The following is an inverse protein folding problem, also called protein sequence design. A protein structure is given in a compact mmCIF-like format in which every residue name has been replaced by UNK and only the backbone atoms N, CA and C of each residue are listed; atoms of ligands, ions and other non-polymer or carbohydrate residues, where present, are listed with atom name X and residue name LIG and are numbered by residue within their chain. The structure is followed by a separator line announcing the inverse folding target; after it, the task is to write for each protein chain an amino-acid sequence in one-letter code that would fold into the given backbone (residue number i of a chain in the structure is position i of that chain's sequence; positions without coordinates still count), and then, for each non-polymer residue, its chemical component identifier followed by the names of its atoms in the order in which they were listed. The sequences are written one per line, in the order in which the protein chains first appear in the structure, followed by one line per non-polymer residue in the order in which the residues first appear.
data_IF_383839606360
#
_entry.id   IF_383839606360
#
_cell.length_a   1.000
_cell.length_b   1.000
_cell.length_c   1.000
_cell.angle_alpha   90.00
_cell.angle_beta   90.00
_cell.angle_gamma   90.00
#
_symmetry.space_group_name_H-M   'P 1'
#
loop_
_entity.id
_entity.type
_entity.pdbx_description
1 polymer ?
#
# COMPACT_ATOMS: atom_id res chain seq x y z
N UNK A 1 -33.79 -0.18 1.91
CA UNK A 1 -32.21 0.69 1.27
C UNK A 1 -31.66 0.33 0.84
N UNK A 2 -31.13 0.02 -0.74
CA UNK A 2 -30.37 -1.13 -1.40
C UNK A 2 -29.20 0.40 -1.44
N UNK A 3 -27.80 -0.05 -0.74
CA UNK A 3 -26.66 1.03 -1.27
C UNK A 3 -25.89 0.19 -2.01
N UNK A 4 -25.99 0.36 -3.26
CA UNK A 4 -25.02 0.37 -4.07
C UNK A 4 -23.87 0.98 -3.89
N UNK A 5 -22.87 0.23 -3.38
CA UNK A 5 -21.57 0.52 -3.30
C UNK A 5 -21.11 0.28 -4.54
N UNK A 6 -20.79 1.13 -5.81
CA UNK A 6 -20.14 0.81 -6.87
C UNK A 6 -18.25 0.68 -6.55
N UNK A 7 -18.59 -0.71 -6.80
CA UNK A 7 -17.21 -1.27 -6.30
C UNK A 7 -16.36 -0.74 -7.72
N UNK A 8 -16.49 0.60 -8.12
CA UNK A 8 -15.24 0.95 -8.86
C UNK A 8 -13.90 -0.05 -8.27
N UNK A 9 -13.32 -0.28 -8.78
CA UNK A 9 -12.00 -0.84 -8.74
C UNK A 9 -10.72 -0.01 -8.30
N UNK A 10 -10.39 0.17 -7.17
CA UNK A 10 -9.99 1.33 -6.47
C UNK A 10 -9.26 2.01 -7.58
N UNK A 11 -8.96 3.19 -7.11
CA UNK A 11 -8.13 4.02 -8.38
C UNK A 11 -7.02 4.34 -8.32
N UNK A 12 -6.11 3.98 -9.44
CA UNK A 12 -4.54 3.97 -9.72
C UNK A 12 -3.68 3.93 -8.18
N UNK A 13 -3.72 2.79 -7.53
CA UNK A 13 -2.71 3.03 -6.23
C UNK A 13 -2.86 3.61 -4.98
N UNK A 14 -2.53 3.08 -3.67
CA UNK A 14 -2.54 3.53 -2.92
C UNK A 14 -1.00 3.32 -1.92
N UNK A 15 -0.69 4.82 -1.52
CA UNK A 15 0.58 5.15 -0.99
C UNK A 15 0.75 5.23 0.35
N UNK A 16 1.72 4.03 1.33
CA UNK A 16 1.59 4.42 3.00
C UNK A 16 3.28 5.21 3.03
N UNK A 17 3.09 6.38 3.78
CA UNK A 17 4.20 6.85 4.18
C UNK A 17 4.13 6.66 6.01
N UNK A 18 5.65 5.36 5.61
CA UNK A 18 5.65 4.61 6.82
C UNK A 18 5.19 3.05 6.57
N UNK A 19 6.09 2.04 6.98
CA UNK A 19 6.11 0.66 7.19
C UNK A 19 5.94 0.19 8.67
N UNK A 20 5.34 0.61 9.56
CA UNK A 20 4.51 0.41 11.08
C UNK A 20 3.86 -0.78 11.05
N UNK A 21 3.80 -0.89 12.24
CA UNK A 21 2.57 -2.14 12.60
C UNK A 21 1.20 -1.37 11.80
N UNK A 22 0.79 -0.65 12.06
CA UNK A 22 -0.72 -0.03 10.62
C UNK A 22 -0.72 -0.22 9.89
N UNK A 23 0.42 0.31 9.05
CA UNK A 23 0.61 -0.23 7.68
C UNK A 23 0.74 -1.92 6.84
N UNK A 24 1.48 -2.22 7.99
CA UNK A 24 1.38 -3.94 7.81
C UNK A 24 0.06 -4.43 8.02
N UNK A 25 -0.70 -4.00 9.08
CA UNK A 25 -2.19 -4.58 9.68
C UNK A 25 -3.11 -3.98 8.76
N UNK A 26 -2.88 -2.81 7.94
CA UNK A 26 -3.68 -2.21 6.54
C UNK A 26 -3.37 -2.81 5.59
N UNK A 27 -2.33 -2.87 5.09
CA UNK A 27 -1.55 -3.69 4.12
C UNK A 27 -2.54 -5.38 3.81
N UNK A 28 -2.06 -5.96 4.80
CA UNK A 28 -2.52 -7.78 5.07
C UNK A 28 -4.02 -7.74 4.68
N UNK A 29 -5.05 -6.82 5.36
CA UNK A 29 -6.19 -6.51 5.37
C UNK A 29 -6.94 -6.18 3.72
N UNK A 30 -6.28 -5.42 3.21
CA UNK A 30 -6.35 -4.85 1.77
C UNK A 30 -6.16 -6.00 0.76
N UNK A 31 -5.10 -6.60 0.97
CA UNK A 31 -4.46 -7.70 0.39
C UNK A 31 -5.43 -9.26 0.21
N UNK A 32 -5.70 -9.08 1.46
CA UNK A 32 -6.79 -10.28 1.99
C UNK A 32 -8.30 -9.77 1.04
N UNK A 33 -8.99 -8.38 1.52
CA UNK A 33 -9.83 -8.27 0.34
C UNK A 33 -9.57 -8.34 -1.07
N UNK A 34 -8.48 -8.72 -1.67
CA UNK A 34 -8.42 -8.99 -3.12
C UNK A 34 -7.72 -7.62 -3.52
N UNK A 35 -6.94 -6.54 -2.92
CA UNK A 35 -6.35 -5.65 -3.46
C UNK A 35 -4.64 -6.48 -4.17
N UNK A 36 -4.75 -6.08 -5.27
CA UNK A 36 -3.10 -6.22 -5.87
C UNK A 36 -1.80 -5.45 -5.03
N UNK A 37 -1.38 -6.52 -4.59
CA UNK A 37 -0.41 -5.80 -3.69
C UNK A 37 0.67 -4.92 -4.37
N UNK A 38 0.69 -5.11 -5.94
CA UNK A 38 1.63 -4.14 -7.10
C UNK A 38 0.61 -2.72 -7.09
N UNK A 39 -0.35 -2.37 -6.38
CA UNK A 39 -1.28 -1.31 -6.34
C UNK A 39 -0.88 -0.24 -4.95
N UNK A 40 -0.14 -0.95 -4.39
CA UNK A 40 0.06 -0.36 -2.70
C UNK A 40 1.54 -0.22 -2.93
N UNK A 41 2.04 0.93 -2.54
CA UNK A 41 3.26 1.48 -2.40
C UNK A 41 3.39 1.76 -0.91
N UNK A 42 4.84 1.74 -0.47
CA UNK A 42 5.09 2.22 0.96
C UNK A 42 6.43 2.95 1.02
N UNK A 43 6.52 4.25 1.00
CA UNK A 43 7.55 5.14 1.72
C UNK A 43 8.01 4.54 2.97
N UNK A 44 9.78 3.89 3.14
CA UNK A 44 10.14 3.40 4.39
C UNK A 44 11.42 3.86 4.76
N UNK A 45 12.05 4.78 5.42
CA UNK A 45 13.40 5.17 4.80
C UNK A 45 14.36 3.76 5.68
N UNK A 46 13.90 2.78 6.51
CA UNK A 46 14.69 2.11 6.81
C UNK A 46 14.76 0.22 5.96
N UNK A 47 15.96 0.32 5.76
CA UNK A 47 16.34 -1.10 4.84
C UNK A 47 15.98 -2.11 4.57
N UNK A 48 15.76 -2.60 6.46
CA UNK A 48 15.29 -3.72 6.83
C UNK A 48 13.73 -4.24 7.03
N UNK A 49 13.03 -2.83 7.00
CA UNK A 49 11.76 -2.80 7.29
C UNK A 49 11.44 -3.07 5.98
N UNK A 50 11.68 -2.00 5.01
CA UNK A 50 11.22 -2.09 3.62
C UNK A 50 11.76 -3.62 2.72
N UNK A 51 12.75 -4.46 2.93
CA UNK A 51 12.71 -5.36 2.32
C UNK A 51 11.81 -6.70 2.92
N UNK A 52 11.32 -6.29 4.66
CA UNK A 52 10.57 -7.22 5.25
C UNK A 52 9.08 -7.20 4.84
N UNK A 53 8.64 -5.41 4.52
CA UNK A 53 6.96 -5.76 3.60
C UNK A 53 7.36 -5.73 2.51
N UNK A 54 8.49 -5.81 0.98
CA UNK A 54 8.44 -6.28 0.46
C UNK A 54 7.91 -8.06 0.36
N UNK A 55 8.71 -9.17 1.15
CA UNK A 55 8.78 -10.40 1.13
C UNK A 55 7.38 -10.77 2.07
N UNK A 56 7.04 -10.13 2.67
CA UNK A 56 5.39 -10.40 3.66
C UNK A 56 4.58 -9.73 2.99
N UNK A 57 4.48 -9.28 2.47
CA UNK A 57 3.15 -8.13 1.24
C UNK A 57 3.36 -8.38 -0.02
N UNK A 58 4.99 -8.40 -1.21
CA UNK A 58 4.84 -8.52 -2.20
C UNK A 58 4.39 -6.76 -2.69
N UNK A 59 4.61 -5.42 -2.16
CA UNK A 59 4.49 -4.55 -2.22
C UNK A 59 5.27 -3.78 -2.40
N UNK A 60 4.70 -2.78 -3.64
CA UNK A 60 6.54 -1.65 -4.46
C UNK A 60 6.98 -1.30 -2.92
N UNK A 61 7.79 -0.43 -2.53
CA UNK A 61 8.68 0.42 -1.62
C UNK A 61 9.64 1.14 -2.28
N UNK A 62 9.73 2.47 -1.69
CA UNK A 62 10.89 3.55 -1.65
C UNK A 62 11.67 3.76 -0.67
N UNK A 63 12.68 3.94 -0.72
CA UNK A 63 13.47 4.86 0.83
C UNK A 63 13.19 6.17 0.96
N UNK A 64 12.42 6.64 0.68
CA UNK A 64 11.88 8.25 0.14
C UNK A 64 11.30 8.43 -0.49
N UNK A 65 9.56 9.74 0.09
CA UNK A 65 8.93 10.30 -1.16
C UNK A 65 9.51 10.79 -2.29
N UNK A 66 10.72 11.38 -2.40
CA UNK A 66 11.33 11.98 -3.52
C UNK A 66 11.85 10.34 -4.20
N UNK A 67 11.79 9.37 -3.80
CA UNK A 67 12.11 8.38 -5.23
C UNK A 67 11.16 7.23 -4.89
N UNK A 68 9.91 7.53 -4.46
CA UNK A 68 8.45 6.98 -4.94
C UNK A 68 8.02 7.37 -6.05
N UNK A 69 7.71 6.49 -6.88
CA UNK A 69 6.70 6.99 -7.63
C UNK A 69 5.44 7.61 -7.45
N UNK A 70 5.24 7.55 -6.31
CA UNK A 70 3.54 8.61 -6.16
C UNK A 70 2.62 8.27 -6.88
N UNK A 71 2.24 7.10 -7.84
CA UNK A 71 1.26 6.82 -8.89
C UNK A 71 0.11 6.26 -7.40
N UNK A 72 -0.72 6.60 -7.03
CA UNK A 72 -1.52 6.96 -6.02
C UNK A 72 -2.44 7.90 -5.66
N UNK A 73 -3.35 7.73 -5.46
CA UNK A 73 -4.95 8.25 -5.50
C UNK A 73 -5.39 8.35 -4.07
N UNK A 74 -4.80 7.87 -3.10
CA UNK A 74 -4.74 8.19 -1.51
C UNK A 74 -3.35 7.72 -0.85
N UNK A 75 -3.25 8.25 0.02
CA UNK A 75 -1.95 8.45 0.71
C UNK A 75 -2.38 8.16 2.52
N UNK A 76 -1.68 7.21 2.41
CA UNK A 76 -1.95 6.71 4.22
C UNK A 76 -0.66 7.45 4.93
#
# INVERSE_FOLDING_TARGET
MNGNHDTSPLPSGIAFVGGGNMARSLIAGMTRAGVPAAAIEVVEPQVALRQTLQQEHGVRTAGSVAAAALDARVVV
#
